data_IF_409973588238
#
_entry.id   IF_409973588238
#
_cell.length_a   1.000
_cell.length_b   1.000
_cell.length_c   1.000
_cell.angle_alpha   90.00
_cell.angle_beta   90.00
_cell.angle_gamma   90.00
#
_symmetry.space_group_name_H-M   'P 1'
#
loop_
_entity.id
_entity.type
_entity.pdbx_description
1 polymer ?
#
# COMPACT_ATOMS: atom_id res chain seq x y z
N UNK A 1 8.89 -33.75 -5.26
CA UNK A 1 8.95 -33.86 -4.06
C UNK A 1 8.39 -32.03 -4.25
N UNK A 2 8.06 -31.44 -3.94
CA UNK A 2 7.26 -29.77 -4.36
C UNK A 2 7.78 -29.07 -3.11
N UNK A 3 8.58 -28.21 -3.79
CA UNK A 3 9.43 -27.44 -2.17
C UNK A 3 8.33 -26.52 -1.04
N UNK A 4 7.70 -26.58 0.00
CA UNK A 4 7.06 -26.25 0.52
C UNK A 4 7.23 -24.16 0.50
N UNK A 5 6.33 -23.52 0.25
CA UNK A 5 5.87 -21.93 -0.38
C UNK A 5 6.29 -21.71 1.33
N UNK A 6 7.58 -20.73 1.32
CA UNK A 6 7.90 -20.26 2.59
C UNK A 6 6.91 -18.97 3.23
N UNK A 7 6.36 -19.48 4.15
CA UNK A 7 5.85 -18.25 5.00
C UNK A 7 5.89 -16.97 4.22
N UNK A 8 4.75 -16.04 3.74
CA UNK A 8 4.98 -14.51 3.82
C UNK A 8 6.04 -13.70 4.67
N UNK A 9 6.81 -12.84 4.87
CA UNK A 9 7.59 -12.02 6.02
C UNK A 9 8.26 -12.85 6.76
N UNK A 10 8.77 -13.83 6.18
CA UNK A 10 9.34 -15.13 7.46
C UNK A 10 9.65 -14.31 8.63
N UNK A 11 10.22 -13.63 8.46
CA UNK A 11 10.72 -12.74 9.63
C UNK A 11 10.22 -11.91 10.74
N UNK A 12 9.22 -11.65 10.30
CA UNK A 12 7.65 -10.65 11.12
C UNK A 12 6.33 -11.52 11.15
N UNK A 13 6.11 -12.25 10.41
CA UNK A 13 5.24 -13.38 10.47
C UNK A 13 4.51 -13.81 11.64
N UNK A 14 3.69 -13.36 12.16
CA UNK A 14 2.67 -13.71 13.11
C UNK A 14 2.97 -13.44 14.57
N UNK A 15 4.12 -12.28 14.58
CA UNK A 15 5.24 -11.76 15.13
C UNK A 15 4.25 -11.27 16.79
N UNK A 16 3.22 -11.04 16.36
CA UNK A 16 1.98 -10.41 17.64
C UNK A 16 1.36 -10.76 17.69
N UNK A 17 1.06 -11.80 18.94
CA UNK A 17 -0.17 -12.66 19.46
C UNK A 17 -1.55 -11.33 19.94
N UNK A 18 -2.49 -12.00 19.10
CA UNK A 18 -3.73 -11.02 19.06
C UNK A 18 -4.83 -12.09 19.93
N UNK A 19 -4.70 -12.81 20.13
CA UNK A 19 -5.61 -14.19 20.41
C UNK A 19 -6.45 -14.04 21.69
N UNK A 20 -5.79 -13.32 22.99
CA UNK A 20 -6.20 -12.91 24.14
C UNK A 20 -5.89 -11.34 24.92
N UNK A 21 -6.40 -10.39 23.47
CA UNK A 21 -6.37 -9.23 24.13
C UNK A 21 -7.45 -8.56 24.08
N UNK A 22 -7.97 -7.70 25.37
CA UNK A 22 -8.67 -6.65 25.36
C UNK A 22 -9.45 -6.05 23.75
N UNK A 23 -10.16 -5.56 23.68
CA UNK A 23 -10.76 -4.84 22.59
C UNK A 23 -9.53 -4.02 22.29
N UNK A 24 -9.81 -2.66 23.36
CA UNK A 24 -8.21 -1.93 22.95
C UNK A 24 -6.76 -2.11 22.41
N UNK A 25 -6.53 -3.71 22.96
CA UNK A 25 -5.41 -4.03 23.14
C UNK A 25 -4.91 -4.74 21.79
N UNK A 26 -5.97 -4.76 21.25
CA UNK A 26 -5.71 -5.41 19.66
C UNK A 26 -6.47 -4.53 18.86
N UNK A 27 -6.77 -3.50 18.88
CA UNK A 27 -6.79 -2.67 18.31
C UNK A 27 -5.68 -1.38 17.87
N UNK A 28 -4.71 -1.80 18.50
CA UNK A 28 -3.46 -0.87 19.04
C UNK A 28 -2.58 -2.22 18.10
N UNK A 29 -2.72 -3.33 18.60
CA UNK A 29 -2.00 -4.30 17.62
C UNK A 29 -1.97 -4.33 16.02
N UNK A 30 -2.98 -3.68 15.47
CA UNK A 30 -3.01 -3.80 14.38
C UNK A 30 -3.27 -2.30 13.42
N UNK A 31 -2.89 -1.16 14.39
CA UNK A 31 -2.74 0.06 14.60
C UNK A 31 -1.34 -0.06 13.01
N UNK A 32 -0.25 -0.91 13.51
CA UNK A 32 0.82 -0.77 12.84
C UNK A 32 0.62 -1.13 11.35
N UNK A 33 0.49 -2.17 10.90
CA UNK A 33 0.10 -2.50 9.58
C UNK A 33 -1.04 -1.70 8.69
N UNK A 34 -1.83 -1.30 9.63
CA UNK A 34 -3.12 -0.46 8.94
C UNK A 34 -1.81 0.74 8.35
N UNK A 35 -1.29 1.81 9.51
CA UNK A 35 -1.05 2.22 9.15
C UNK A 35 0.42 2.86 8.31
N UNK A 36 1.12 1.51 8.28
CA UNK A 36 1.87 1.67 7.16
C UNK A 36 1.25 1.56 5.85
N UNK A 37 0.13 0.75 5.53
CA UNK A 37 -0.45 1.01 4.19
C UNK A 37 -0.87 2.00 3.70
N UNK A 38 -1.65 2.94 4.75
CA UNK A 38 -2.59 4.33 5.10
C UNK A 38 -1.35 5.42 4.31
N UNK A 39 0.17 5.05 4.93
CA UNK A 39 0.97 6.04 4.90
C UNK A 39 1.32 6.35 3.33
N UNK A 40 0.91 5.14 2.33
CA UNK A 40 1.34 4.69 1.11
C UNK A 40 0.14 5.52 -0.09
N UNK A 41 -0.98 5.79 0.96
CA UNK A 41 -2.04 6.48 0.10
C UNK A 41 -1.85 8.02 0.01
N UNK A 42 -0.60 8.67 1.25
CA UNK A 42 -0.30 9.83 1.39
C UNK A 42 0.69 10.51 0.68
N UNK A 43 1.39 9.92 -0.67
CA UNK A 43 2.41 10.37 -1.32
C UNK A 43 2.16 11.79 -1.91
N UNK A 44 3.77 11.87 -2.67
CA UNK A 44 3.72 13.75 -2.81
C UNK A 44 2.99 13.35 -4.45
N UNK A 45 3.00 11.88 -5.03
CA UNK A 45 2.55 11.91 -6.47
C UNK A 45 0.52 12.39 -6.65
N UNK A 46 0.11 12.10 -5.43
CA UNK A 46 -1.55 12.46 -5.10
C UNK A 46 -1.39 13.96 -5.05
N UNK A 47 -0.95 14.27 -4.04
CA UNK A 47 -0.70 16.04 -3.82
C UNK A 47 -0.97 16.63 -5.01
N UNK A 48 -0.10 15.99 -6.21
CA UNK A 48 0.07 16.95 -7.42
C UNK A 48 -1.51 17.54 -8.22
N UNK A 49 -1.85 16.17 -7.82
CA UNK A 49 -3.67 16.12 -8.99
C UNK A 49 -4.61 16.58 -8.32
N UNK A 50 -4.39 16.38 -6.46
CA UNK A 50 -4.95 16.80 -6.01
C UNK A 50 -5.39 18.71 -5.91
N UNK A 51 -4.08 19.09 -5.82
CA UNK A 51 -3.93 20.43 -5.41
C UNK A 51 -4.42 21.25 -6.79
N UNK A 52 -3.97 20.14 -7.83
CA UNK A 52 -4.83 21.24 -8.72
C UNK A 52 -5.84 20.95 -9.49
N UNK A 53 -6.52 19.71 -8.76
CA UNK A 53 -8.00 19.50 -9.28
C UNK A 53 -9.00 20.50 -8.47
N UNK A 54 -8.30 21.03 -6.90
CA UNK A 54 -9.04 21.72 -6.57
C UNK A 54 -8.65 23.22 -7.05
N UNK A 55 -7.45 23.80 -7.34
CA UNK A 55 -7.43 24.55 -8.14
C UNK A 55 -8.36 25.22 -8.78
N UNK A 56 -8.61 24.13 -10.07
CA UNK A 56 -9.37 24.25 -11.11
C UNK A 56 -10.72 23.85 -10.78
N UNK A 57 -11.35 23.37 -10.22
CA UNK A 57 -12.75 22.92 -9.99
C UNK A 57 -13.05 23.01 -8.48
N UNK A 58 -12.42 23.68 -7.73
CA UNK A 58 -13.10 24.01 -6.20
C UNK A 58 -13.14 22.70 -5.32
N UNK A 59 -14.20 22.71 -5.02
CA UNK A 59 -14.78 21.45 -4.12
C UNK A 59 -15.62 20.60 -5.18
N UNK A 60 -15.78 20.60 -5.77
CA UNK A 60 -16.53 19.97 -7.31
C UNK A 60 -16.21 18.51 -7.30
N UNK A 61 -15.09 18.11 -6.45
CA UNK A 61 -14.33 16.68 -6.82
C UNK A 61 -14.35 15.94 -5.81
N UNK A 62 -14.89 16.83 -4.65
CA UNK A 62 -14.37 16.27 -3.22
C UNK A 62 -15.18 14.74 -3.19
N UNK A 63 -16.49 15.03 -3.41
CA UNK A 63 -17.43 13.40 -3.76
C UNK A 63 -16.27 12.59 -4.82
N UNK A 64 -15.33 12.58 -5.28
CA UNK A 64 -14.41 11.77 -6.59
C UNK A 64 -13.27 10.98 -5.31
N UNK A 65 -12.87 12.22 -4.70
CA UNK A 65 -12.39 11.80 -3.42
C UNK A 65 -12.50 11.08 -2.39
N UNK A 66 -13.79 11.28 -2.23
CA UNK A 66 -15.01 10.15 -1.35
C UNK A 66 -14.68 8.99 -1.68
N UNK A 67 -15.05 8.77 -3.04
CA UNK A 67 -15.63 7.54 -3.56
C UNK A 67 -14.47 6.57 -3.52
N UNK A 68 -13.51 7.47 -3.99
CA UNK A 68 -11.96 6.65 -4.05
C UNK A 68 -11.77 5.99 -3.03
N UNK A 69 -11.63 6.88 -2.09
CA UNK A 69 -10.71 6.39 -0.22
C UNK A 69 -12.04 5.01 -0.08
N UNK A 70 -13.34 5.23 -0.27
CA UNK A 70 -14.58 3.96 -0.20
C UNK A 70 -13.77 2.77 -0.73
N UNK A 71 -13.45 3.23 -2.16
CA UNK A 71 -12.93 1.51 -3.05
C UNK A 71 -11.67 1.14 -2.24
N UNK A 72 -10.94 2.04 -1.65
CA UNK A 72 -9.74 1.62 -1.37
C UNK A 72 -9.97 0.72 -0.34
N UNK A 73 -10.57 1.24 0.95
CA UNK A 73 -10.92 0.79 1.97
C UNK A 73 -11.60 -0.55 1.51
N UNK A 74 -12.51 -0.79 0.73
CA UNK A 74 -12.90 -1.99 0.23
C UNK A 74 -12.16 -3.13 -0.39
N UNK A 75 -10.93 -2.80 -1.15
CA UNK A 75 -10.13 -3.11 -1.83
C UNK A 75 -9.07 -4.15 -0.65
N UNK A 76 -8.53 -3.14 0.55
CA UNK A 76 -7.96 -2.97 1.76
C UNK A 76 -8.16 -3.92 2.31
N UNK A 77 -9.78 -4.20 2.86
CA UNK A 77 -10.47 -4.89 3.97
C UNK A 77 -10.35 -7.05 3.35
N UNK A 78 -10.25 -6.74 1.47
CA UNK A 78 -10.49 -8.05 1.45
C UNK A 78 -8.88 -8.22 1.10
N UNK A 79 -7.81 -7.64 0.49
CA UNK A 79 -6.20 -8.08 0.66
C UNK A 79 -6.06 -8.38 1.98
N UNK A 80 -6.67 -7.82 3.04
CA UNK A 80 -6.14 -8.32 4.73
C UNK A 80 -6.81 -9.80 5.00
N UNK A 81 -8.11 -9.70 5.01
CA UNK A 81 -8.99 -10.78 4.82
C UNK A 81 -8.15 -11.97 4.23
N UNK A 82 -7.39 -11.80 3.21
CA UNK A 82 -6.61 -12.69 2.38
C UNK A 82 -5.67 -13.55 3.52
N UNK A 83 -4.84 -12.26 3.46
CA UNK A 83 -3.66 -12.89 4.73
C UNK A 83 -3.92 -13.46 6.38
N UNK A 84 -4.79 -12.59 6.55
CA UNK A 84 -5.39 -13.56 7.73
C UNK A 84 -6.30 -14.38 7.84
N UNK A 85 -6.70 -14.86 6.78
CA UNK A 85 -7.48 -15.95 6.52
C UNK A 85 -6.80 -16.97 6.11
N UNK A 86 -6.04 -16.89 5.02
CA UNK A 86 -5.49 -18.08 4.11
C UNK A 86 -3.75 -17.97 4.93
N UNK A 87 -3.25 -17.30 5.59
CA UNK A 87 -1.99 -17.70 5.71
C UNK A 87 -0.84 -16.94 4.96
N UNK A 88 -1.00 -16.15 3.43
CA UNK A 88 -0.37 -16.00 2.39
C UNK A 88 -0.65 -14.77 1.83
N UNK A 89 0.23 -13.85 1.51
CA UNK A 89 0.12 -12.77 0.86
C UNK A 89 -0.76 -12.88 -0.68
N UNK A 90 -1.16 -11.70 -1.42
CA UNK A 90 -1.66 -11.61 -2.65
C UNK A 90 -0.63 -12.52 -3.43
N UNK A 91 0.60 -12.16 -3.36
CA UNK A 91 1.67 -12.70 -4.75
C UNK A 91 1.65 -14.58 -4.36
N UNK A 92 1.38 -15.29 -3.50
CA UNK A 92 1.79 -16.51 -3.45
C UNK A 92 0.29 -16.97 -3.55
N UNK A 93 -0.99 -16.63 -3.16
CA UNK A 93 -2.27 -16.68 -3.41
C UNK A 93 -2.30 -16.65 -5.21
N UNK A 94 -1.78 -15.46 -5.75
CA UNK A 94 -1.19 -15.46 -7.41
C UNK A 94 -0.65 -16.39 -8.00
N UNK A 95 0.49 -16.60 -7.71
CA UNK A 95 1.31 -17.80 -7.97
C UNK A 95 1.00 -19.37 -8.02
N UNK A 96 -0.37 -19.50 -6.99
CA UNK A 96 -0.93 -20.76 -6.95
C UNK A 96 -2.08 -20.70 -8.10
N UNK A 97 -2.99 -19.75 -8.14
CA UNK A 97 -3.97 -19.54 -9.06
C UNK A 97 -3.72 -19.98 -10.52
N UNK A 98 -2.65 -18.70 -10.65
CA UNK A 98 -2.56 -18.52 -12.22
C UNK A 98 -1.23 -19.51 -12.78
N UNK A 99 -1.78 -19.35 -14.32
CA UNK A 99 -0.26 -20.21 -14.85
C UNK A 99 0.83 -19.23 -15.07
N UNK A 100 1.96 -19.41 -14.96
CA UNK A 100 2.98 -19.34 -15.05
C UNK A 100 3.89 -17.80 -15.90
N UNK A 101 2.93 -17.66 -16.95
CA UNK A 101 3.09 -16.84 -17.77
C UNK A 101 2.28 -15.48 -17.12
N UNK A 102 0.98 -16.02 -16.74
CA UNK A 102 0.37 -14.69 -16.56
C UNK A 102 0.85 -13.90 -15.21
N UNK A 103 1.23 -14.66 -14.03
CA UNK A 103 1.92 -14.84 -12.94
C UNK A 103 3.20 -14.19 -13.13
N UNK A 104 4.21 -14.03 -13.85
CA UNK A 104 4.97 -13.05 -14.28
C UNK A 104 4.98 -11.98 -14.93
N UNK A 105 3.81 -11.77 -15.43
CA UNK A 105 3.08 -10.42 -15.89
C UNK A 105 2.74 -9.56 -14.33
N UNK A 106 2.12 -10.26 -13.54
CA UNK A 106 1.39 -9.98 -12.62
C UNK A 106 2.88 -9.29 -11.74
N UNK A 107 3.70 -10.19 -11.54
CA UNK A 107 4.94 -9.80 -10.87
C UNK A 107 5.75 -8.50 -11.66
N UNK A 108 5.87 -8.50 -13.03
CA UNK A 108 6.57 -7.34 -13.58
C UNK A 108 5.95 -5.78 -13.66
N UNK A 109 4.36 -6.45 -13.33
CA UNK A 109 3.27 -5.01 -13.35
C UNK A 109 3.54 -4.19 -12.20
N UNK A 110 3.64 -5.23 -10.98
CA UNK A 110 3.50 -4.97 -9.52
C UNK A 110 5.40 -4.36 -9.05
N UNK A 111 6.45 -4.58 -9.72
CA UNK A 111 7.50 -4.60 -9.82
C UNK A 111 7.73 -2.58 -10.31
N UNK A 112 7.05 -2.74 -11.84
CA UNK A 112 6.97 -1.29 -12.22
C UNK A 112 6.10 -0.52 -11.34
N UNK A 113 4.81 -0.73 -11.04
CA UNK A 113 3.75 0.06 -9.87
C UNK A 113 5.33 0.51 -8.87
N UNK A 114 5.38 -0.64 -7.97
CA UNK A 114 6.37 0.10 -6.83
C UNK A 114 7.83 0.84 -7.20
N UNK A 115 8.08 1.00 -8.36
CA UNK A 115 9.42 2.04 -8.79
C UNK A 115 8.77 2.99 -8.75
N UNK A 116 7.12 3.25 -9.99
CA UNK A 116 6.69 4.50 -10.18
C UNK A 116 6.45 4.91 -9.06
N UNK A 117 5.91 4.31 -7.72
CA UNK A 117 5.87 5.25 -6.53
C UNK A 117 6.73 5.44 -5.78
N UNK A 118 7.92 5.00 -5.83
CA UNK A 118 9.83 4.97 -5.20
C UNK A 118 9.78 6.69 -6.17
N UNK A 119 9.95 6.54 -7.23
CA UNK A 119 10.04 7.63 -7.83
C UNK A 119 9.33 9.11 -8.04
N UNK A 120 8.31 8.60 -7.01
CA UNK A 120 7.52 9.88 -6.88
C UNK A 120 7.90 10.61 -5.62
N UNK A 121 7.63 9.41 -4.27
CA UNK A 121 8.34 9.97 -3.31
C UNK A 121 9.84 10.62 -3.37
N UNK A 122 10.68 9.76 -4.06
CA UNK A 122 12.11 11.01 -4.12
C UNK A 122 12.03 12.22 -4.81
N UNK A 123 10.88 12.59 -5.74
CA UNK A 123 10.58 14.07 -6.11
C UNK A 123 10.65 14.86 -5.48
N UNK A 124 9.37 14.31 -4.51
CA UNK A 124 8.71 14.85 -3.79
C UNK A 124 9.33 15.43 -2.40
N UNK A 125 10.32 14.26 -2.05
CA UNK A 125 11.38 14.63 -1.25
C UNK A 125 12.52 15.46 -1.60
N UNK A 126 12.97 15.49 -2.83
CA UNK A 126 14.10 16.43 -3.28
C UNK A 126 13.14 18.01 -3.27
N UNK A 127 12.18 18.17 -4.13
CA UNK A 127 11.62 19.13 -3.64
C UNK A 127 11.32 19.56 -2.63
N UNK A 128 11.00 18.99 -1.80
CA UNK A 128 10.03 19.28 -0.04
C UNK A 128 11.90 19.52 0.51
N UNK A 129 12.55 19.01 0.33
CA UNK A 129 14.17 19.84 0.72
C UNK A 129 14.85 20.86 0.25
N UNK A 130 14.49 21.02 -0.88
CA UNK A 130 14.84 22.68 -1.49
C UNK A 130 13.79 23.85 -1.26
N UNK A 131 12.79 23.05 -0.70
CA UNK A 131 11.59 24.28 -0.65
C UNK A 131 12.02 24.77 1.10
N UNK A 132 12.58 23.88 1.49
CA UNK A 132 12.30 24.01 3.12
C UNK A 132 14.08 24.45 3.17
N UNK A 133 15.10 23.94 3.03
CA UNK A 133 16.60 24.02 3.08
C UNK A 133 17.40 25.06 1.94
N UNK A 134 16.66 25.40 0.55
CA UNK A 134 17.72 25.69 -0.34
C UNK A 134 18.00 24.98 -1.04
N UNK A 135 18.31 23.71 -1.41
CA UNK A 135 19.35 22.57 -1.35
C UNK A 135 18.90 22.51 -2.50
N UNK A 136 20.53 22.96 -3.58
CA UNK A 136 19.90 22.31 -5.01
C UNK A 136 19.66 20.93 -5.38
N UNK A 137 18.56 21.11 -6.43
CA UNK A 137 18.15 19.70 -7.11
C UNK A 137 19.55 18.78 -8.06
N UNK A 138 20.38 20.10 -8.55
CA UNK A 138 21.47 19.42 -9.48
C UNK A 138 23.13 19.80 -8.75
#
# INVERSE_FOLDING_TARGET
MATPIPRSLEEVNASVETRKKGFFRKLFAFMGPAYLISVGYMDPGNWATDIAGGSRYGYALIWVLLMSNLMALLLQSLSSRLGIVSGRDLAQASKETYGRATNMVLYLLAEIAIAATDLAEVLGMAIGLQLLFGLPLL
#
